data_IF_106923709937
#
_entry.id   IF_106923709937
#
_cell.length_a   1.000
_cell.length_b   1.000
_cell.length_c   1.000
_cell.angle_alpha   90.00
_cell.angle_beta   90.00
_cell.angle_gamma   90.00
#
_symmetry.space_group_name_H-M   'P 1'
#
loop_
_entity.id
_entity.type
_entity.pdbx_description
1 polymer ?
#
# COMPACT_ATOMS: atom_id res chain seq x y z
N UNK A 1 41.69 -20.81 16.56
CA UNK A 1 40.60 -21.00 16.36
C UNK A 1 39.75 -19.61 16.83
N UNK A 2 38.99 -18.64 16.06
CA UNK A 2 38.18 -17.73 16.30
C UNK A 2 36.72 -17.98 15.94
N UNK A 3 35.99 -18.65 17.16
CA UNK A 3 34.57 -18.98 17.04
C UNK A 3 33.80 -17.34 16.36
N UNK A 4 33.62 -17.06 15.76
CA UNK A 4 32.24 -16.30 15.15
C UNK A 4 30.94 -16.66 15.79
N UNK A 5 30.49 -16.18 16.63
CA UNK A 5 29.64 -16.18 17.18
C UNK A 5 28.37 -15.36 16.93
N UNK A 6 27.85 -15.88 15.40
CA UNK A 6 26.51 -14.94 15.06
C UNK A 6 25.80 -15.25 15.97
N UNK A 7 25.05 -14.14 17.13
CA UNK A 7 24.51 -13.65 17.73
C UNK A 7 23.41 -12.63 16.94
N UNK A 8 22.44 -13.52 16.83
CA UNK A 8 20.71 -12.79 16.86
C UNK A 8 21.28 -11.38 16.04
N UNK A 9 20.74 -11.64 14.49
CA UNK A 9 19.90 -10.20 13.76
C UNK A 9 18.78 -10.70 13.43
N UNK A 10 17.96 -11.94 14.09
CA UNK A 10 16.54 -12.36 13.74
C UNK A 10 15.85 -11.80 14.97
N UNK A 11 16.46 -10.92 16.16
CA UNK A 11 15.16 -10.12 17.21
C UNK A 11 15.02 -8.63 16.55
N UNK A 12 16.37 -8.17 16.07
CA UNK A 12 16.13 -6.46 15.60
C UNK A 12 14.80 -6.32 15.04
N UNK A 13 14.47 -4.96 14.94
CA UNK A 13 13.01 -4.82 14.19
C UNK A 13 13.54 -4.87 12.45
N UNK A 14 12.94 -5.35 11.62
CA UNK A 14 13.18 -4.90 10.38
C UNK A 14 12.23 -4.77 9.45
N UNK A 15 12.04 -4.73 8.25
CA UNK A 15 10.77 -4.46 7.33
C UNK A 15 9.65 -2.80 7.87
N UNK A 16 10.90 -2.06 8.11
CA UNK A 16 10.25 -0.82 8.88
C UNK A 16 9.50 0.08 8.32
N UNK A 17 8.53 0.66 8.37
CA UNK A 17 7.91 1.32 7.47
C UNK A 17 6.78 2.22 8.03
N UNK A 18 6.80 3.54 7.61
CA UNK A 18 6.23 4.70 8.13
C UNK A 18 4.29 4.84 6.92
N UNK A 19 3.70 5.14 7.68
CA UNK A 19 2.01 5.18 7.23
C UNK A 19 1.41 6.35 8.28
N UNK A 20 0.88 7.41 7.06
CA UNK A 20 0.25 8.52 8.07
C UNK A 20 -1.37 8.33 8.23
N UNK A 21 -1.35 9.05 9.37
CA UNK A 21 -2.90 8.24 10.26
C UNK A 21 -3.47 9.82 10.33
N UNK A 22 -3.29 10.89 10.02
CA UNK A 22 -3.95 11.86 10.38
C UNK A 22 -3.05 13.28 9.93
N UNK A 23 -3.41 14.85 9.97
CA UNK A 23 -2.78 15.74 9.85
C UNK A 23 -1.40 15.81 10.60
N UNK A 24 -1.57 15.45 12.17
CA UNK A 24 -0.66 15.58 13.16
C UNK A 24 0.30 13.87 13.54
N UNK A 25 -0.24 13.00 12.91
CA UNK A 25 0.11 11.73 12.78
C UNK A 25 0.93 10.52 12.05
N UNK A 26 1.42 10.12 12.98
CA UNK A 26 2.23 9.13 11.60
C UNK A 26 1.97 7.98 12.35
N UNK A 27 2.62 6.64 11.49
CA UNK A 27 2.62 5.32 12.39
C UNK A 27 4.17 5.11 11.94
N UNK A 28 4.63 4.21 12.79
CA UNK A 28 6.00 3.15 12.42
C UNK A 28 5.56 2.01 12.76
N UNK A 29 5.81 0.98 11.98
CA UNK A 29 5.36 -0.11 11.80
C UNK A 29 6.79 -1.26 11.87
N UNK A 30 6.85 -2.24 11.94
CA UNK A 30 8.33 -2.99 12.14
C UNK A 30 8.03 -4.21 12.76
N UNK A 31 8.62 -5.10 12.09
CA UNK A 31 8.57 -6.26 12.28
C UNK A 31 10.06 -7.23 13.37
N UNK A 32 9.59 -8.01 14.29
CA UNK A 32 10.93 -9.02 15.41
C UNK A 32 10.38 -10.58 15.26
N UNK A 33 11.23 -11.16 15.53
CA UNK A 33 11.02 -12.55 15.97
C UNK A 33 10.89 -12.41 17.21
N UNK A 34 11.09 -10.96 18.51
CA UNK A 34 11.34 -11.07 19.80
C UNK A 34 9.92 -11.17 20.04
N UNK A 35 8.45 -12.15 20.62
CA UNK A 35 7.68 -11.37 20.69
C UNK A 35 7.69 -10.96 21.94
N UNK A 36 9.06 -10.98 22.82
CA UNK A 36 8.37 -10.01 24.48
C UNK A 36 9.36 -8.57 24.18
N UNK A 37 9.98 -8.45 23.08
CA UNK A 37 10.34 -6.96 22.83
C UNK A 37 8.75 -5.91 22.74
N UNK A 38 8.97 -5.42 23.60
CA UNK A 38 7.92 -3.52 23.84
C UNK A 38 7.92 -2.83 22.25
N UNK A 39 6.18 -2.78 22.21
CA UNK A 39 6.12 -1.65 20.87
C UNK A 39 6.49 -0.25 21.34
N UNK A 40 7.52 -0.03 21.36
CA UNK A 40 8.29 1.44 21.90
C UNK A 40 8.78 1.65 20.34
N UNK A 41 8.55 3.37 20.36
CA UNK A 41 9.35 4.00 19.15
C UNK A 41 9.70 5.25 19.95
N UNK A 42 11.20 6.10 20.26
CA UNK A 42 11.84 6.83 20.76
C UNK A 42 11.44 7.81 19.19
N UNK A 43 11.16 9.41 19.02
CA UNK A 43 11.43 9.56 18.28
C UNK A 43 11.68 11.39 18.72
N UNK A 44 12.23 12.41 17.85
CA UNK A 44 12.84 13.97 18.49
C UNK A 44 13.44 14.58 17.33
N UNK A 45 12.75 15.77 16.70
CA UNK A 45 13.56 16.52 16.23
C UNK A 45 15.49 16.64 16.63
N UNK A 46 16.37 16.91 16.03
CA UNK A 46 17.36 16.81 15.87
C UNK A 46 18.47 17.97 16.60
N UNK A 47 17.73 18.80 17.01
CA UNK A 47 17.37 19.86 17.77
C UNK A 47 17.49 19.71 19.25
N UNK A 48 16.77 18.35 19.67
CA UNK A 48 15.79 18.03 20.97
C UNK A 48 16.61 17.42 21.81
N UNK A 49 17.09 17.26 22.87
CA UNK A 49 18.10 16.88 23.95
C UNK A 49 17.30 15.56 24.24
N UNK A 50 16.54 15.68 24.55
CA UNK A 50 15.81 14.53 24.74
C UNK A 50 14.01 14.11 24.24
N UNK A 51 14.39 12.68 23.47
CA UNK A 51 13.37 11.97 22.79
C UNK A 51 12.42 11.95 23.52
N UNK A 52 11.22 12.34 22.80
CA UNK A 52 9.69 11.88 23.10
C UNK A 52 9.72 10.16 22.99
N UNK A 53 8.62 9.51 23.10
CA UNK A 53 8.26 8.34 22.60
C UNK A 53 7.13 7.78 22.88
N UNK A 54 6.60 6.62 22.56
CA UNK A 54 5.40 6.32 21.79
C UNK A 54 4.99 4.62 22.14
N UNK A 55 4.33 4.35 22.84
CA UNK A 55 3.85 2.63 23.03
C UNK A 55 2.67 2.57 21.88
N UNK A 56 2.56 1.21 21.33
CA UNK A 56 2.06 0.48 20.47
C UNK A 56 1.22 -0.74 20.55
N UNK A 57 0.96 -1.17 19.78
CA UNK A 57 0.29 -2.97 19.48
C UNK A 57 0.97 -3.64 18.52
N UNK A 58 1.00 -4.77 19.27
CA UNK A 58 1.51 -5.90 18.22
C UNK A 58 0.74 -6.91 17.65
N UNK A 59 0.78 -7.53 16.61
CA UNK A 59 -0.14 -8.76 16.66
C UNK A 59 1.01 -10.02 15.48
N UNK A 60 0.50 -11.08 15.91
CA UNK A 60 1.53 -11.58 15.51
C UNK A 60 0.53 -12.95 14.46
N UNK A 61 0.35 -13.66 13.94
CA UNK A 61 0.04 -14.89 12.86
C UNK A 61 0.85 -15.92 12.60
N UNK A 62 0.16 -17.51 13.24
CA UNK A 62 0.90 -18.04 12.38
C UNK A 62 0.48 -18.87 10.62
N UNK A 63 0.84 -19.33 10.55
CA UNK A 63 1.23 -19.83 8.91
C UNK A 63 1.78 -20.64 8.09
N UNK A 64 1.32 -21.58 7.04
CA UNK A 64 1.75 -22.03 6.55
C UNK A 64 3.15 -22.41 5.60
N UNK A 65 4.32 -22.93 5.51
CA UNK A 65 4.97 -22.78 4.82
C UNK A 65 4.50 -23.31 3.46
N UNK A 66 4.28 -22.79 2.21
CA UNK A 66 3.96 -23.47 0.74
C UNK A 66 5.17 -22.45 0.03
N UNK A 67 5.77 -23.37 -0.75
CA UNK A 67 7.05 -22.80 -1.50
C UNK A 67 6.28 -22.95 -3.03
N UNK A 68 5.99 -21.54 -3.39
CA UNK A 68 5.64 -21.18 -4.95
C UNK A 68 6.52 -21.16 -5.62
N UNK A 69 6.49 -21.57 -7.19
CA UNK A 69 7.97 -21.75 -7.92
C UNK A 69 8.29 -20.33 -8.83
N UNK A 70 7.01 -19.27 -8.07
CA UNK A 70 7.37 -17.94 -8.83
C UNK A 70 7.39 -16.91 -7.98
N UNK A 71 8.54 -16.24 -8.11
CA UNK A 71 8.91 -14.93 -7.34
C UNK A 71 8.35 -13.78 -7.56
N UNK A 72 7.51 -13.30 -6.65
CA UNK A 72 6.34 -11.77 -6.85
C UNK A 72 7.23 -10.93 -6.84
N UNK A 73 8.48 -10.84 -6.55
CA UNK A 73 9.63 -9.98 -7.16
C UNK A 73 10.47 -9.74 -7.98
N UNK A 74 10.90 -9.24 -9.02
CA UNK A 74 11.37 -9.44 -9.90
C UNK A 74 12.78 -8.04 -10.37
N UNK A 75 13.38 -8.35 -11.49
CA UNK A 75 14.39 -7.65 -11.69
C UNK A 75 13.45 -6.24 -12.20
N UNK A 76 12.53 -6.37 -12.63
CA UNK A 76 11.42 -5.16 -13.32
C UNK A 76 10.83 -4.34 -11.90
N UNK A 77 10.45 -4.98 -10.93
CA UNK A 77 10.13 -4.32 -9.52
C UNK A 77 10.97 -3.94 -9.48
N UNK A 78 12.24 -4.33 -8.55
CA UNK A 78 13.80 -3.60 -8.30
C UNK A 78 14.12 -2.34 -9.28
N UNK A 79 13.88 -2.23 -10.51
CA UNK A 79 14.46 -1.18 -11.65
C UNK A 79 13.05 -0.13 -11.10
N UNK A 80 11.91 -0.39 -10.83
CA UNK A 80 10.74 0.41 -10.30
C UNK A 80 11.20 1.52 -9.29
N UNK A 81 11.19 0.56 -8.30
CA UNK A 81 11.81 0.96 -7.28
C UNK A 81 13.05 1.84 -6.85
N UNK A 82 14.27 1.43 -8.24
CA UNK A 82 15.10 2.46 -8.52
C UNK A 82 14.94 3.89 -9.07
N UNK A 83 13.83 3.65 -9.74
CA UNK A 83 13.32 4.71 -10.20
C UNK A 83 12.71 5.69 -8.96
N UNK A 84 11.66 4.93 -8.18
CA UNK A 84 10.98 5.57 -6.76
C UNK A 84 11.85 6.22 -6.25
N UNK A 85 13.09 5.56 -5.97
CA UNK A 85 14.13 6.24 -5.20
C UNK A 85 14.76 7.79 -5.84
N UNK A 86 14.80 7.75 -7.06
CA UNK A 86 15.72 8.92 -8.02
C UNK A 86 14.47 9.62 -7.57
N UNK A 87 13.43 10.10 -8.16
CA UNK A 87 11.70 10.82 -7.74
C UNK A 87 11.99 11.78 -6.08
N UNK A 88 11.64 12.81 -6.14
CA UNK A 88 11.77 13.26 -5.01
C UNK A 88 10.37 13.37 -4.86
N UNK A 89 9.99 12.78 -3.90
CA UNK A 89 8.19 12.74 -3.17
C UNK A 89 8.54 12.53 -1.91
N UNK A 90 7.25 13.01 -1.11
CA UNK A 90 7.04 12.96 -0.03
C UNK A 90 5.62 11.52 0.85
N UNK A 91 5.08 11.29 -0.44
CA UNK A 91 4.09 10.13 0.19
C UNK A 91 4.00 8.93 -1.59
N UNK A 92 4.25 7.87 -0.98
CA UNK A 92 4.31 6.76 -2.06
C UNK A 92 2.95 6.16 -2.04
N UNK A 93 2.29 6.24 -2.93
CA UNK A 93 0.87 5.41 -3.38
C UNK A 93 1.16 3.87 -3.75
N UNK A 94 0.68 2.97 -3.37
CA UNK A 94 0.71 1.38 -4.06
C UNK A 94 -0.74 0.71 -3.68
N UNK A 95 -1.07 0.90 -5.04
CA UNK A 95 -2.45 0.18 -5.22
C UNK A 95 -2.68 -1.34 -5.17
N UNK A 96 -2.97 -1.77 -4.01
CA UNK A 96 -2.62 -3.19 -4.15
C UNK A 96 -1.77 -4.04 -4.89
N UNK A 97 -1.94 -5.40 -4.33
CA UNK A 97 -0.56 -6.50 -5.29
C UNK A 97 0.27 -6.78 -4.73
N UNK A 98 0.92 -6.47 -3.59
CA UNK A 98 1.43 -6.08 -2.92
C UNK A 98 3.11 -6.91 -3.20
N UNK A 99 3.04 -8.09 -2.85
CA UNK A 99 4.24 -9.23 -2.80
C UNK A 99 4.11 -10.41 -4.14
N UNK A 100 2.56 -10.39 -4.51
CA UNK A 100 2.19 -11.72 -5.01
C UNK A 100 2.48 -12.76 -4.51
N UNK A 101 2.30 -13.10 -2.96
CA UNK A 101 3.38 -14.04 -1.99
C UNK A 101 2.05 -15.33 -2.39
N UNK A 102 0.83 -15.02 -2.66
CA UNK A 102 -0.27 -16.17 -3.03
C UNK A 102 0.12 -17.40 -2.40
N UNK A 103 -0.01 -17.18 -0.84
CA UNK A 103 0.46 -18.00 0.47
C UNK A 103 1.43 -18.57 0.63
N UNK A 104 2.22 -17.74 0.45
CA UNK A 104 3.44 -18.21 0.49
C UNK A 104 4.26 -16.55 1.09
N UNK A 105 4.02 -17.37 2.33
CA UNK A 105 4.65 -15.81 3.34
C UNK A 105 5.74 -15.62 3.54
N UNK A 106 6.92 -16.12 2.63
CA UNK A 106 8.14 -15.76 2.52
C UNK A 106 8.67 -15.11 1.69
N UNK A 107 7.16 -14.87 0.46
CA UNK A 107 7.59 -13.85 -0.42
C UNK A 107 6.91 -11.92 0.70
N UNK A 108 6.46 -12.31 1.47
CA UNK A 108 5.79 -10.75 2.21
C UNK A 108 7.10 -10.77 2.97
N UNK A 109 8.11 -11.47 3.40
CA UNK A 109 9.18 -10.82 4.47
C UNK A 109 10.03 -10.33 3.27
N UNK A 110 10.19 -11.01 1.92
CA UNK A 110 10.97 -10.42 0.98
C UNK A 110 10.71 -9.73 0.66
N UNK A 111 9.62 -9.27 0.29
CA UNK A 111 8.82 -7.90 -0.25
C UNK A 111 9.30 -6.60 0.72
N UNK A 112 8.98 -6.98 1.98
CA UNK A 112 9.59 -6.33 3.51
C UNK A 112 10.48 -5.73 3.27
N UNK A 113 11.80 -6.45 3.03
CA UNK A 113 12.67 -6.17 3.23
C UNK A 113 13.31 -5.18 2.08
N UNK A 114 12.53 -5.67 0.84
CA UNK A 114 12.87 -5.10 -0.55
C UNK A 114 12.33 -3.58 -0.54
N UNK A 115 11.59 -3.28 0.21
CA UNK A 115 10.83 -2.00 -0.01
C UNK A 115 10.88 -0.70 1.74
N UNK A 116 11.79 -1.73 2.65
CA UNK A 116 12.33 -0.57 3.49
C UNK A 116 12.88 0.08 3.49
N UNK A 117 14.37 0.09 2.71
CA UNK A 117 14.75 1.43 2.28
C UNK A 117 14.31 2.41 1.85
N UNK A 118 13.10 2.51 1.26
CA UNK A 118 12.46 3.85 1.16
C UNK A 118 11.32 3.91 2.12
N UNK A 119 10.46 2.76 2.73
CA UNK A 119 9.33 2.81 3.70
C UNK A 119 9.60 3.06 4.39
N UNK A 120 10.97 3.17 4.78
CA UNK A 120 11.13 3.83 6.45
C UNK A 120 11.74 5.22 6.06
N UNK A 121 11.87 6.14 5.04
CA UNK A 121 11.91 6.98 4.99
C UNK A 121 11.05 7.94 5.05
N UNK A 122 10.06 7.32 3.71
CA UNK A 122 9.03 8.37 3.64
C UNK A 122 7.60 7.80 3.55
N UNK A 123 6.12 8.44 4.02
CA UNK A 123 5.02 7.74 4.01
C UNK A 123 4.64 6.87 2.65
N UNK A 124 4.33 5.18 3.26
CA UNK A 124 3.93 4.64 2.29
C UNK A 124 2.55 3.75 2.67
N UNK A 125 1.65 4.59 1.54
CA UNK A 125 0.06 3.80 1.86
C UNK A 125 0.28 3.10 0.73
N UNK A 126 -0.52 2.06 1.15
CA UNK A 126 -1.09 0.74 0.19
C UNK A 126 -2.76 0.49 0.28
N UNK A 127 -3.28 -0.28 -0.25
CA UNK A 127 -4.44 -1.07 -0.36
C UNK A 127 -4.12 -2.81 -0.57
N UNK A 128 -5.14 -3.05 -0.51
CA UNK A 128 -5.23 -4.30 -0.38
C UNK A 128 -5.57 -4.91 -1.95
N UNK A 129 -5.35 -5.65 -2.68
CA UNK A 129 -5.73 -6.21 -4.14
C UNK A 129 -5.68 -7.80 -3.90
N UNK A 130 -6.33 -8.35 -4.99
CA UNK A 130 -6.91 -9.98 -5.46
C UNK A 130 -5.69 -10.84 -4.77
N UNK A 131 -4.68 -10.13 -4.70
CA UNK A 131 -3.21 -11.29 -4.55
C UNK A 131 -3.13 -11.43 -2.96
N UNK A 132 -3.95 -10.01 -2.07
CA UNK A 132 -3.63 -10.18 -0.72
C UNK A 132 -5.26 -11.35 -0.03
N UNK A 133 -5.54 -11.49 -0.80
CA UNK A 133 -6.78 -12.48 -0.38
C UNK A 133 -6.36 -13.58 0.32
N UNK A 134 -5.44 -14.13 -0.13
CA UNK A 134 -4.87 -15.70 0.14
C UNK A 134 -5.14 -16.41 1.13
N UNK A 135 -6.96 -16.82 0.72
CA UNK A 135 -7.93 -17.51 1.41
C UNK A 135 -7.10 -19.66 1.19
N UNK A 136 -6.98 -20.00 2.14
CA UNK A 136 -7.68 -21.43 1.69
C UNK A 136 -8.14 -22.29 2.32
N UNK A 137 -8.72 -23.10 1.57
CA UNK A 137 -10.03 -23.40 2.18
C UNK A 137 -9.84 -24.54 3.23
N UNK A 138 -10.87 -24.68 3.81
CA UNK A 138 -10.35 -25.26 5.91
C UNK A 138 -9.21 -24.44 6.70
N UNK A 139 -8.26 -24.41 6.06
CA UNK A 139 -6.91 -24.04 6.62
C UNK A 139 -6.78 -22.69 7.15
N UNK A 140 -7.28 -21.68 6.40
CA UNK A 140 -7.42 -20.60 6.43
C UNK A 140 -8.52 -19.74 5.62
N UNK A 141 -9.52 -19.48 6.62
CA UNK A 141 -10.65 -19.09 5.90
C UNK A 141 -10.86 -17.64 5.87
N UNK A 142 -9.91 -16.97 6.61
CA UNK A 142 -9.97 -15.07 6.96
C UNK A 142 -9.32 -14.55 5.76
N UNK A 143 -9.72 -13.68 4.48
CA UNK A 143 -9.20 -13.32 3.72
C UNK A 143 -8.38 -11.92 4.16
N UNK A 144 -7.17 -11.53 3.67
CA UNK A 144 -6.45 -10.30 4.08
C UNK A 144 -5.52 -10.31 5.37
N UNK A 145 -5.53 -11.74 6.23
CA UNK A 145 -4.85 -12.15 6.90
C UNK A 145 -3.29 -11.42 7.17
N UNK A 146 -2.65 -11.81 5.91
CA UNK A 146 -1.18 -10.92 5.69
C UNK A 146 -0.83 -9.94 5.71
N UNK A 147 -1.81 -9.08 4.74
CA UNK A 147 -1.84 -7.60 4.45
C UNK A 147 -2.06 -7.19 5.69
N UNK A 148 -3.40 -7.47 6.61
CA UNK A 148 -4.01 -6.55 7.43
C UNK A 148 -3.01 -6.63 8.90
N UNK A 149 -1.78 -8.01 8.95
CA UNK A 149 -0.68 -7.49 10.10
C UNK A 149 0.22 -7.02 9.57
N UNK A 150 0.29 -7.06 8.48
CA UNK A 150 1.56 -6.06 7.96
C UNK A 150 2.03 -4.58 7.65
N UNK A 151 0.56 -4.29 7.04
CA UNK A 151 0.21 -3.22 6.26
C UNK A 151 -1.31 -2.35 6.95
N UNK A 152 -0.84 -1.87 8.43
CA UNK A 152 -1.96 -1.23 9.13
C UNK A 152 -2.48 0.08 8.52
N UNK A 153 -2.96 0.37 7.61
CA UNK A 153 -3.91 1.82 7.17
C UNK A 153 -4.65 2.35 8.61
N UNK A 154 -5.03 3.84 7.77
CA UNK A 154 -5.95 4.07 8.51
C UNK A 154 -7.11 3.90 8.73
N UNK A 155 -7.71 3.62 8.21
CA UNK A 155 -9.01 3.14 8.33
C UNK A 155 -9.84 3.38 9.39
N UNK A 156 -9.95 3.27 10.73
CA UNK A 156 -10.39 3.89 11.74
C UNK A 156 -9.71 5.47 11.77
N UNK A 157 -8.92 5.64 12.06
CA UNK A 157 -8.97 7.08 12.25
C UNK A 157 -9.04 8.03 10.82
N UNK A 158 -9.43 7.46 9.41
CA UNK A 158 -9.70 8.04 8.86
C UNK A 158 -11.04 8.57 9.22
N UNK A 159 -11.83 7.92 9.91
CA UNK A 159 -13.34 8.62 10.36
C UNK A 159 -14.42 8.07 8.90
N UNK A 160 -13.97 6.84 8.02
CA UNK A 160 -14.94 7.71 6.70
C UNK A 160 -16.23 6.43 6.85
N UNK A 161 -17.15 7.30 7.44
CA UNK A 161 -18.52 7.04 6.80
C UNK A 161 -18.78 7.17 5.07
N UNK A 162 -17.97 7.43 4.37
CA UNK A 162 -17.75 7.94 2.92
C UNK A 162 -17.03 9.67 2.71
N UNK A 163 -16.98 9.75 1.34
CA UNK A 163 -16.62 11.10 0.94
C UNK A 163 -17.26 12.23 1.52
N UNK A 164 -18.54 12.39 2.36
CA UNK A 164 -19.01 13.46 2.64
C UNK A 164 -18.59 14.39 3.97
N UNK A 165 -17.20 14.42 4.10
CA UNK A 165 -16.42 14.78 5.16
C UNK A 165 -15.53 15.77 4.80
N UNK A 166 -15.23 15.39 3.75
CA UNK A 166 -14.14 16.54 3.19
C UNK A 166 -14.20 18.00 2.95
N UNK A 167 -13.66 18.99 4.13
CA UNK A 167 -13.89 20.25 3.65
C UNK A 167 -13.00 20.96 2.81
N UNK A 168 -13.40 20.88 1.25
CA UNK A 168 -12.60 21.64 0.27
C UNK A 168 -12.28 22.86 0.42
N UNK A 169 -13.11 23.66 0.80
CA UNK A 169 -12.54 25.45 1.12
C UNK A 169 -10.81 25.37 2.58
N UNK A 170 -10.85 24.54 3.12
CA UNK A 170 -9.70 24.12 3.87
C UNK A 170 -8.69 23.38 3.17
N UNK A 171 -9.01 22.71 2.51
CA UNK A 171 -8.21 21.71 1.83
C UNK A 171 -7.46 21.99 0.54
N UNK A 172 -7.83 23.06 -0.13
CA UNK A 172 -7.37 23.91 -1.65
C UNK A 172 -6.95 25.34 -0.84
N UNK A 173 -7.18 25.69 -0.02
CA UNK A 173 -6.03 27.09 0.79
C UNK A 173 -4.88 26.67 0.99
N UNK A 174 -4.67 25.77 1.45
CA UNK A 174 -3.73 24.59 1.87
C UNK A 174 -2.97 24.26 0.26
N UNK A 175 -2.44 24.91 -0.38
CA UNK A 175 -2.15 24.75 -2.12
C UNK A 175 -1.53 23.37 -2.94
N UNK A 176 -2.02 22.04 -1.80
CA UNK A 176 -1.00 20.90 -2.35
C UNK A 176 -2.50 20.01 -2.28
N UNK A 177 -3.15 20.04 -1.82
CA UNK A 177 -4.05 18.40 -1.94
C UNK A 177 -5.41 18.62 -2.85
N UNK A 178 -5.33 18.52 -3.64
CA UNK A 178 -5.97 17.71 -4.44
C UNK A 178 -6.87 16.51 -3.93
N UNK A 179 -8.12 16.37 -4.15
CA UNK A 179 -8.60 15.50 -3.24
C UNK A 179 -8.61 13.93 -4.19
N UNK A 180 -7.71 13.18 -3.94
CA UNK A 180 -7.76 12.21 -4.65
C UNK A 180 -7.92 10.72 -3.83
N UNK A 181 -8.35 9.58 -4.69
CA UNK A 181 -8.32 7.91 -3.84
C UNK A 181 -8.21 7.03 -4.63
N UNK A 182 -7.17 6.54 -4.08
CA UNK A 182 -7.14 5.01 -4.33
C UNK A 182 -8.17 4.08 -4.25
N UNK A 183 -8.36 3.69 -5.83
CA UNK A 183 -9.70 2.85 -5.63
C UNK A 183 -9.09 1.59 -6.43
N UNK A 184 -9.04 0.29 -5.96
CA UNK A 184 -9.33 -0.52 -7.17
C UNK A 184 -10.67 -0.99 -7.76
N UNK A 185 -10.33 -0.67 -9.18
CA UNK A 185 -11.46 -1.67 -9.97
C UNK A 185 -10.70 -1.56 -10.98
N UNK A 186 -11.07 -2.34 -12.04
CA UNK A 186 -10.74 -2.30 -13.74
C UNK A 186 -11.47 -0.88 -14.10
N UNK A 187 -10.72 -0.23 -15.44
CA UNK A 187 -11.10 0.66 -16.05
C UNK A 187 -11.03 0.30 -16.91
N UNK A 188 -12.19 0.41 -17.98
CA UNK A 188 -12.75 0.51 -19.32
C UNK A 188 -12.29 0.64 -20.60
N UNK A 189 -11.04 0.21 -20.88
CA UNK A 189 -10.95 -0.22 -22.34
C UNK A 189 -10.85 -1.90 -22.37
N UNK A 190 -11.41 -2.26 -20.96
CA UNK A 190 -11.47 -3.74 -21.39
C UNK A 190 -12.58 -4.32 -20.42
N UNK A 191 -14.00 -4.07 -21.37
CA UNK A 191 -15.20 -4.20 -20.42
C UNK A 191 -15.17 -5.98 -19.65
N UNK A 192 -15.13 -5.56 -18.01
CA UNK A 192 -14.83 -6.69 -17.46
C UNK A 192 -15.61 -6.52 -15.77
N UNK A 193 -14.10 -7.44 -14.77
CA UNK A 193 -14.84 -7.52 -13.44
C UNK A 193 -14.79 -6.38 -12.83
N UNK A 194 -14.07 -5.15 -12.99
CA UNK A 194 -14.28 -3.90 -12.17
C UNK A 194 -15.43 -3.23 -12.74
N UNK A 195 -16.35 -3.35 -14.05
CA UNK A 195 -17.85 -3.01 -14.44
C UNK A 195 -18.67 -2.53 -13.37
N UNK A 196 -19.16 -3.51 -12.23
CA UNK A 196 -20.06 -3.25 -11.38
C UNK A 196 -19.77 -2.10 -10.33
N UNK A 197 -18.49 -2.47 -9.89
CA UNK A 197 -17.92 -1.54 -8.65
C UNK A 197 -17.93 -0.06 -9.35
N UNK A 198 -17.13 0.01 -10.37
CA UNK A 198 -17.32 1.01 -11.36
C UNK A 198 -18.47 2.02 -11.73
N UNK A 199 -19.40 1.42 -11.82
CA UNK A 199 -20.76 1.99 -11.53
C UNK A 199 -21.24 2.72 -10.19
N UNK A 200 -21.01 1.56 -9.17
CA UNK A 200 -21.55 1.76 -8.01
C UNK A 200 -21.02 3.11 -7.33
N UNK A 201 -19.65 3.65 -8.01
CA UNK A 201 -19.03 4.25 -7.61
C UNK A 201 -18.77 5.78 -8.27
N UNK A 202 -18.48 5.48 -9.48
CA UNK A 202 -18.78 6.44 -10.20
C UNK A 202 -19.42 7.93 -9.83
N UNK A 203 -20.67 7.94 -9.14
CA UNK A 203 -21.82 8.66 -9.08
C UNK A 203 -21.41 9.20 -7.48
N UNK A 204 -20.63 8.67 -6.63
CA UNK A 204 -20.42 9.17 -5.45
C UNK A 204 -19.28 9.84 -5.54
N UNK A 205 -18.14 9.60 -6.49
CA UNK A 205 -16.65 9.80 -6.97
C UNK A 205 -17.14 11.25 -7.60
N UNK A 206 -18.02 11.58 -8.59
CA UNK A 206 -18.11 12.43 -9.46
C UNK A 206 -19.21 13.73 -8.63
N UNK A 207 -19.95 13.19 -7.10
CA UNK A 207 -20.91 13.76 -6.17
C UNK A 207 -20.06 14.11 -5.46
N UNK A 208 -19.10 13.96 -5.35
CA UNK A 208 -17.48 14.28 -4.02
C UNK A 208 -16.59 15.17 -4.75
N UNK A 209 -16.67 15.32 -6.48
CA UNK A 209 -15.81 16.12 -6.93
C UNK A 209 -14.29 15.41 -7.18
N UNK A 210 -14.31 14.23 -6.86
CA UNK A 210 -12.82 13.90 -7.22
C UNK A 210 -11.81 13.94 -8.43
N UNK A 211 -10.73 14.20 -7.80
CA UNK A 211 -9.90 15.36 -9.09
C UNK A 211 -9.23 13.96 -9.88
N UNK A 212 -8.71 12.68 -9.36
CA UNK A 212 -8.07 11.68 -9.78
C UNK A 212 -8.80 10.91 -9.11
N UNK A 213 -8.54 9.48 -10.12
CA UNK A 213 -8.68 7.87 -9.32
C UNK A 213 -7.38 7.18 -9.72
N UNK A 214 -6.86 7.03 -8.54
CA UNK A 214 -5.69 6.12 -8.93
C UNK A 214 -5.86 4.20 -8.64
N UNK A 215 -5.46 3.43 -9.77
CA UNK A 215 -5.81 2.03 -9.82
C UNK A 215 -5.00 1.48 -10.21
N UNK A 216 -4.83 0.15 -9.93
CA UNK A 216 -3.54 -0.68 -10.12
C UNK A 216 -4.10 -1.88 -10.57
N UNK A 217 -4.07 -3.83 -10.57
CA UNK A 217 -4.32 -4.38 -11.13
C UNK A 217 -4.26 -4.93 -12.69
N UNK A 218 -4.46 -4.04 -13.39
CA UNK A 218 -4.37 -4.29 -14.97
C UNK A 218 -2.52 -3.41 -15.33
N UNK A 219 -1.94 -4.45 -15.87
CA UNK A 219 -0.35 -4.50 -15.73
C UNK A 219 -0.04 -3.72 -16.52
N UNK A 220 -0.76 -2.42 -16.47
CA UNK A 220 -0.14 -1.51 -17.95
C UNK A 220 -0.32 -0.12 -17.04
N UNK A 221 -0.17 0.91 -18.32
CA UNK A 221 -0.35 2.63 -18.04
C UNK A 221 -1.29 2.36 -18.95
N UNK A 222 -2.44 3.72 -17.73
CA UNK A 222 -3.33 3.90 -18.80
C UNK A 222 -4.00 5.26 -17.92
N UNK A 223 -4.28 6.23 -18.85
CA UNK A 223 -4.79 7.51 -18.49
C UNK A 223 -5.82 8.17 -19.67
N UNK A 224 -7.33 7.49 -18.73
CA UNK A 224 -8.60 8.87 -18.93
C UNK A 224 -8.29 10.28 -18.80
N UNK A 225 -8.57 10.81 -19.53
CA UNK A 225 -8.94 12.56 -18.87
C UNK A 225 -10.06 12.56 -19.06
N UNK A 226 -10.53 13.40 -17.97
CA UNK A 226 -12.11 13.96 -17.67
C UNK A 226 -13.23 13.32 -17.88
N UNK A 227 -13.12 12.08 -17.05
CA UNK A 227 -14.53 11.37 -17.49
C UNK A 227 -15.33 10.75 -16.56
N UNK A 228 -16.58 10.14 -17.38
CA UNK A 228 -17.70 10.02 -16.62
C UNK A 228 -18.86 9.66 -17.06
N UNK A 229 -19.60 8.26 -16.37
CA UNK A 229 -20.64 7.69 -17.34
C UNK A 229 -20.10 7.17 -18.86
N UNK A 230 -18.82 6.35 -19.08
CA UNK A 230 -18.85 6.14 -20.48
C UNK A 230 -18.52 7.38 -21.57
N UNK A 231 -18.07 8.31 -21.06
CA UNK A 231 -17.74 9.62 -22.12
C UNK A 231 -16.80 10.79 -21.12
N UNK A 232 -16.15 11.62 -22.17
CA UNK A 232 -15.55 12.71 -21.37
C UNK A 232 -16.70 13.60 -21.10
N UNK A 233 -15.86 14.03 -19.98
CA UNK A 233 -16.59 15.13 -18.73
C UNK A 233 -16.02 16.01 -18.17
N UNK A 234 -15.71 17.57 -18.28
CA UNK A 234 -14.78 18.49 -17.60
C UNK A 234 -15.41 18.24 -16.09
N UNK A 235 -15.99 17.75 -15.89
CA UNK A 235 -16.24 17.93 -14.49
C UNK A 235 -15.99 16.05 -13.77
N UNK A 236 -15.42 15.06 -14.53
CA UNK A 236 -15.13 14.11 -14.06
C UNK A 236 -14.09 13.60 -13.95
N UNK A 237 -13.55 12.92 -12.78
CA UNK A 237 -12.48 12.65 -12.67
C UNK A 237 -11.66 12.05 -13.49
N UNK A 238 -10.46 12.60 -13.17
CA UNK A 238 -8.98 11.67 -14.14
C UNK A 238 -8.71 10.13 -13.48
N UNK A 239 -9.00 9.52 -14.49
CA UNK A 239 -8.53 8.42 -14.03
C UNK A 239 -6.87 7.46 -14.67
N UNK A 240 -6.26 7.22 -13.54
CA UNK A 240 -5.35 6.87 -13.92
C UNK A 240 -4.79 5.38 -13.29
N UNK A 241 -4.55 4.19 -14.53
CA UNK A 241 -3.81 2.86 -13.93
C UNK A 241 -2.38 2.74 -14.44
N UNK A 242 -2.49 2.28 -13.20
CA UNK A 242 -0.28 2.12 -12.94
C UNK A 242 0.19 0.55 -12.00
N UNK A 243 -0.55 -0.28 -13.14
CA UNK A 243 -0.81 -1.54 -12.54
C UNK A 243 0.97 -2.09 -12.94
N UNK A 244 1.49 -1.73 -13.87
CA UNK A 244 2.79 -2.02 -14.46
C UNK A 244 3.96 -2.03 -13.53
N UNK A 245 3.87 -2.40 -12.21
CA UNK A 245 4.96 -2.22 -11.55
C UNK A 245 6.04 -3.72 -11.42
N UNK A 246 5.87 -4.28 -12.15
CA UNK A 246 7.34 -5.56 -13.04
C UNK A 246 6.78 -7.18 -12.31
N UNK A 247 6.11 -7.10 -12.12
CA UNK A 247 5.51 -8.47 -11.33
C UNK A 247 5.70 -9.50 -11.94
N UNK A 248 5.84 -11.01 -11.55
CA UNK A 248 5.98 -12.12 -12.22
C UNK A 248 4.59 -12.62 -13.54
N UNK A 249 3.79 -12.06 -13.35
CA UNK A 249 3.01 -12.20 -14.02
C UNK A 249 2.83 -11.65 -15.87
N UNK A 250 3.80 -11.01 -16.00
CA UNK A 250 3.80 -10.00 -16.86
C UNK A 250 2.76 -8.72 -17.38
N UNK A 251 3.34 -8.05 -18.21
CA UNK A 251 2.69 -7.21 -19.04
C UNK A 251 0.91 -7.74 -19.38
N UNK A 252 0.26 -6.69 -19.63
CA UNK A 252 -1.20 -6.92 -20.10
C UNK A 252 -0.80 -7.26 -21.96
N UNK A 253 -1.77 -8.51 -22.13
CA UNK A 253 -1.98 -9.27 -23.19
C UNK A 253 -2.63 -8.25 -24.69
N UNK A 254 -3.71 -7.98 -23.58
CA UNK A 254 -4.81 -7.33 -24.52
C UNK A 254 -5.05 -6.22 -23.65
N UNK A 255 -4.83 -4.43 -25.05
CA UNK A 255 -4.85 -3.70 -24.33
C UNK A 255 -6.05 -2.95 -25.52
#
# INVERSE_FOLDING_TARGET
MAANAALSRDKDPHQVHISLVGSEHMRVSWITQDFDAPSLVEYGILLETTPSSATGESTSYSYFFYRSGDPGQTKWTKSTLEHVKEMEHHVFLLPGDLSYADRSQTLWDSFGQLVEPLARSRAWMVTQGNHEIETIPILMKSAFRAYNARWRMPYEQSGSGGLGRVDRVRTAVDNSVASHTMVQYEHLLIQGEGEAMRKDMEKILYAATVDMVFAGHVHAYERLVEWYRNKGDACGPVHITVGDGGNREGLASKY
#
